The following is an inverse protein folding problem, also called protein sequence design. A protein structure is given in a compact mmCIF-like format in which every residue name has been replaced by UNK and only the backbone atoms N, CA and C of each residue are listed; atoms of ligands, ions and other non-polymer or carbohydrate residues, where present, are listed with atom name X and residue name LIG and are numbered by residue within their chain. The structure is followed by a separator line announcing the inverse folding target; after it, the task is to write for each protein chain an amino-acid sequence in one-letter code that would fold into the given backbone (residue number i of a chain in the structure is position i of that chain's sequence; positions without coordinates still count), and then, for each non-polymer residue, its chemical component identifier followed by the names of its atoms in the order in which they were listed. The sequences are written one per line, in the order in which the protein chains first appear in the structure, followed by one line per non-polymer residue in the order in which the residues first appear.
data_IF_780404819130
#
_entry.id   IF_780404819130
#
_cell.length_a   1.000
_cell.length_b   1.000
_cell.length_c   1.000
_cell.angle_alpha   90.00
_cell.angle_beta   90.00
_cell.angle_gamma   90.00
#
_symmetry.space_group_name_H-M   'P 1'
#
loop_
_entity.id
_entity.type
_entity.pdbx_description
1 polymer ?
#
# COMPACT_ATOMS: atom_id res chain seq x y z
N UNK A 1 25.20 59.30 15.97
CA UNK A 1 25.07 58.03 16.50
C UNK A 1 23.62 56.93 15.87
N UNK A 2 23.75 56.24 15.34
CA UNK A 2 22.36 56.07 14.16
C UNK A 2 22.72 54.45 14.99
N UNK A 3 21.48 54.22 15.57
CA UNK A 3 20.78 53.01 15.91
C UNK A 3 20.12 52.01 15.13
N UNK A 4 20.62 50.78 14.58
CA UNK A 4 20.15 50.69 13.52
C UNK A 4 18.95 49.47 13.85
N UNK A 5 17.69 49.07 13.15
CA UNK A 5 16.46 48.41 13.14
C UNK A 5 16.91 47.08 13.23
N UNK A 6 17.28 46.28 13.82
CA UNK A 6 17.05 44.36 13.67
C UNK A 6 15.40 44.14 13.67
N UNK A 7 15.10 44.38 12.91
CA UNK A 7 13.97 43.71 12.27
C UNK A 7 13.78 42.17 12.05
N UNK A 8 13.64 41.56 12.93
CA UNK A 8 13.77 39.84 12.32
C UNK A 8 12.21 39.63 11.75
N UNK A 9 12.30 39.76 10.48
CA UNK A 9 11.14 39.01 9.75
C UNK A 9 10.43 37.61 10.55
N UNK A 10 9.88 37.48 11.07
CA UNK A 10 9.75 35.48 11.10
C UNK A 10 9.79 34.95 9.32
N UNK A 11 10.57 34.00 9.34
CA UNK A 11 10.54 32.82 8.49
C UNK A 11 8.76 32.88 8.06
N UNK A 12 8.05 33.00 6.83
CA UNK A 12 7.12 32.53 6.29
C UNK A 12 6.15 31.08 6.99
N UNK A 13 5.72 30.73 8.42
CA UNK A 13 5.19 29.18 8.67
C UNK A 13 4.76 28.61 7.46
N UNK A 14 3.63 29.58 6.42
CA UNK A 14 3.25 29.06 5.15
C UNK A 14 4.30 28.60 4.27
N UNK A 15 5.41 29.01 4.43
CA UNK A 15 6.80 27.95 4.01
C UNK A 15 7.01 26.71 4.04
N UNK A 16 7.22 26.44 5.37
CA UNK A 16 7.68 25.22 6.11
C UNK A 16 6.57 24.11 6.18
N UNK A 17 4.94 24.46 6.35
CA UNK A 17 4.16 23.83 5.86
C UNK A 17 3.72 23.47 4.78
N UNK A 18 3.94 24.13 3.68
CA UNK A 18 4.09 24.00 2.25
C UNK A 18 5.44 22.40 2.07
N UNK A 19 6.44 22.88 2.36
CA UNK A 19 7.01 21.84 2.33
C UNK A 19 6.73 20.49 3.58
N UNK A 20 6.67 20.47 4.52
CA UNK A 20 5.58 19.28 5.03
C UNK A 20 4.93 18.88 4.34
N UNK A 21 4.11 19.25 3.90
CA UNK A 21 2.80 18.92 3.16
C UNK A 21 3.29 18.37 1.92
N UNK A 22 4.45 18.71 0.95
CA UNK A 22 5.16 18.14 -0.01
C UNK A 22 6.08 16.90 0.21
N UNK A 23 6.76 17.07 1.86
CA UNK A 23 7.00 15.58 2.90
C UNK A 23 6.20 14.73 2.49
N UNK A 24 5.11 14.96 2.96
CA UNK A 24 3.81 14.02 3.61
C UNK A 24 3.64 13.42 2.35
N UNK A 25 3.72 14.24 0.87
CA UNK A 25 2.90 13.26 -0.34
C UNK A 25 4.11 12.70 -1.51
N UNK A 26 5.15 12.67 -1.03
CA UNK A 26 6.14 11.94 -0.96
C UNK A 26 6.50 9.93 -0.36
N UNK A 27 5.92 10.28 0.80
CA UNK A 27 6.25 8.75 1.26
C UNK A 27 5.21 7.85 0.76
N UNK A 28 4.23 7.91 -0.02
CA UNK A 28 3.10 7.17 -0.34
C UNK A 28 3.27 6.19 -1.74
N UNK A 29 4.46 6.80 -2.49
CA UNK A 29 4.93 5.86 -3.95
C UNK A 29 5.53 4.71 -3.46
N UNK A 30 6.33 4.21 -2.80
CA UNK A 30 7.16 3.26 -2.53
C UNK A 30 7.27 1.84 -1.97
N UNK A 31 5.93 2.02 -1.30
CA UNK A 31 5.81 0.01 -1.11
C UNK A 31 5.66 -0.32 -2.05
N UNK A 32 6.48 -2.14 -1.67
CA UNK A 32 6.37 -2.76 -3.11
C UNK A 32 5.40 -3.03 -3.43
N UNK A 33 5.95 -2.74 -5.18
CA UNK A 33 5.41 -3.59 -6.05
C UNK A 33 4.90 -4.79 -6.67
N UNK A 34 4.98 -5.72 -5.83
CA UNK A 34 4.79 -7.55 -5.84
C UNK A 34 3.53 -7.67 -5.90
N UNK A 35 3.22 -8.25 -7.06
CA UNK A 35 1.94 -9.09 -7.42
C UNK A 35 1.87 -10.46 -7.19
N UNK A 36 1.28 -11.33 -6.37
CA UNK A 36 1.06 -12.54 -6.61
C UNK A 36 -0.81 -12.37 -7.32
N UNK A 37 -0.24 -13.40 -8.09
CA UNK A 37 -1.70 -13.80 -8.84
C UNK A 37 -1.67 -15.44 -8.74
N UNK A 38 -2.93 -16.27 -8.89
CA UNK A 38 -3.19 -17.26 -9.13
C UNK A 38 -4.50 -17.54 -9.75
N UNK A 39 -5.17 -18.93 -9.72
CA UNK A 39 -6.50 -19.24 -10.17
C UNK A 39 -6.81 -20.90 -9.66
N UNK A 40 -8.42 -20.14 -8.94
CA UNK A 40 -9.07 -21.50 -8.38
C UNK A 40 -9.71 -22.24 -9.17
N UNK A 41 -9.51 -23.59 -9.08
CA UNK A 41 -10.65 -24.59 -10.10
C UNK A 41 -11.06 -25.82 -8.45
N UNK A 42 -11.82 -26.66 -9.52
CA UNK A 42 -12.87 -27.24 -8.96
C UNK A 42 -11.79 -29.31 -8.94
N UNK A 43 -12.31 -30.20 -8.57
CA UNK A 43 -11.61 -31.58 -9.05
C UNK A 43 -11.82 -31.64 -10.83
N UNK A 44 -12.30 -31.06 -11.45
CA UNK A 44 -12.53 -31.50 -12.79
C UNK A 44 -11.91 -30.04 -13.69
N UNK A 45 -11.47 -29.29 -12.66
CA UNK A 45 -10.82 -28.01 -13.90
C UNK A 45 -11.71 -26.84 -14.55
N UNK A 46 -12.67 -27.27 -13.58
CA UNK A 46 -14.02 -25.63 -13.95
C UNK A 46 -13.20 -24.43 -13.27
N UNK A 47 -13.25 -23.18 -13.70
CA UNK A 47 -13.06 -22.33 -12.73
C UNK A 47 -13.87 -22.12 -12.04
N UNK A 48 -13.39 -21.72 -10.35
CA UNK A 48 -14.21 -21.39 -9.54
C UNK A 48 -14.45 -19.90 -9.71
N UNK A 49 -15.45 -18.89 -9.68
CA UNK A 49 -15.67 -17.34 -9.07
C UNK A 49 -16.08 -17.17 -8.06
N UNK A 50 -15.84 -16.20 -7.44
CA UNK A 50 -16.83 -15.55 -5.97
C UNK A 50 -16.14 -16.29 -4.92
N UNK A 51 -14.81 -16.89 -5.17
CA UNK A 51 -13.82 -17.75 -3.89
C UNK A 51 -13.11 -16.74 -3.27
N UNK A 52 -13.50 -16.25 -2.01
CA UNK A 52 -12.63 -15.69 -0.82
C UNK A 52 -11.36 -16.34 -1.01
N UNK A 53 -10.25 -15.51 -1.15
CA UNK A 53 -9.15 -16.01 -0.93
C UNK A 53 -8.47 -14.88 -0.26
N UNK A 54 -7.49 -15.22 0.99
CA UNK A 54 -6.97 -14.81 2.32
C UNK A 54 -5.49 -14.82 2.19
N UNK A 55 -5.08 -13.48 2.30
CA UNK A 55 -3.33 -13.92 1.83
C UNK A 55 -2.85 -13.39 3.78
N UNK A 56 -1.61 -14.30 4.25
CA UNK A 56 -1.31 -14.39 5.56
C UNK A 56 0.14 -13.76 5.37
N UNK A 57 0.10 -13.25 6.25
CA UNK A 57 1.78 -12.67 6.85
C UNK A 57 2.83 -13.61 6.99
N UNK A 58 4.02 -13.41 6.85
CA UNK A 58 5.06 -14.47 7.56
C UNK A 58 4.66 -15.02 9.09
N UNK A 59 3.68 -14.77 9.70
CA UNK A 59 3.08 -14.97 11.23
C UNK A 59 1.98 -15.76 11.01
N UNK A 60 1.51 -15.87 9.85
CA UNK A 60 0.26 -16.69 9.27
C UNK A 60 -1.02 -16.11 9.78
N UNK A 61 -0.44 -14.75 9.89
CA UNK A 61 -1.58 -13.82 10.16
C UNK A 61 -2.42 -12.94 9.00
N UNK A 62 -3.52 -13.27 9.19
CA UNK A 62 -4.44 -12.58 7.96
C UNK A 62 -3.72 -10.80 7.60
N UNK A 63 -3.54 -10.13 6.89
CA UNK A 63 -3.55 -9.08 5.72
C UNK A 63 -4.23 -8.24 6.16
N UNK A 64 -4.60 -7.17 7.24
CA UNK A 64 -5.55 -6.31 7.49
C UNK A 64 -6.01 -5.78 6.52
N UNK A 65 -5.15 -5.18 4.97
CA UNK A 65 -5.39 -4.10 4.06
C UNK A 65 -4.71 -4.62 3.00
N UNK A 66 -5.28 -4.88 1.95
CA UNK A 66 -5.42 -5.56 0.56
C UNK A 66 -5.12 -7.25 0.90
N UNK A 67 -5.24 -7.72 1.86
CA UNK A 67 -5.38 -9.41 2.05
C UNK A 67 -6.13 -10.02 2.04
N UNK A 68 -7.32 -9.74 1.12
CA UNK A 68 -8.18 -10.46 0.59
C UNK A 68 -9.12 -9.97 -0.80
N UNK A 69 -9.19 -10.81 -1.30
CA UNK A 69 -9.47 -10.60 -2.78
C UNK A 69 -10.99 -11.92 -2.76
N UNK A 70 -11.55 -11.92 -4.09
CA UNK A 70 -12.46 -12.98 -4.51
C UNK A 70 -11.98 -13.06 -6.11
N UNK A 71 -12.08 -14.71 -6.43
CA UNK A 71 -11.38 -14.65 -7.71
C UNK A 71 -12.73 -14.22 -8.94
N UNK A 72 -12.22 -13.81 -9.95
CA UNK A 72 -13.33 -13.32 -11.52
C UNK A 72 -13.93 -14.39 -11.84
N UNK A 73 -14.47 -14.29 -13.39
CA UNK A 73 -15.36 -15.59 -14.07
C UNK A 73 -14.71 -16.57 -13.93
N UNK A 74 -13.29 -15.83 -14.39
CA UNK A 74 -11.87 -17.07 -15.12
C UNK A 74 -11.56 -17.70 -13.87
N UNK A 75 -11.76 -17.36 -12.49
CA UNK A 75 -11.28 -18.40 -11.10
C UNK A 75 -10.13 -17.63 -10.97
N UNK A 76 -9.63 -16.46 -11.73
CA UNK A 76 -8.46 -15.45 -11.21
C UNK A 76 -8.57 -14.55 -10.13
N UNK A 77 -7.48 -14.76 -8.96
CA UNK A 77 -7.39 -13.73 -7.89
C UNK A 77 -5.82 -12.89 -8.23
N UNK A 78 -6.22 -11.69 -7.46
CA UNK A 78 -5.00 -11.29 -7.62
C UNK A 78 -5.02 -10.05 -6.41
N UNK A 79 -3.27 -10.19 -5.69
CA UNK A 79 -3.28 -9.14 -4.77
C UNK A 79 -1.94 -7.96 -5.14
N UNK A 80 -2.03 -6.94 -5.48
CA UNK A 80 -0.59 -5.68 -5.57
C UNK A 80 -0.48 -4.90 -4.64
N UNK A 81 0.82 -3.92 -5.29
CA UNK A 81 0.99 -3.01 -4.08
C UNK A 81 1.62 -4.19 -2.62
N UNK A 82 2.46 -5.47 -3.03
CA UNK A 82 2.35 -6.06 -1.87
C UNK A 82 4.15 -6.10 -1.93
N UNK A 83 4.72 -5.84 -0.47
CA UNK A 83 6.61 -5.55 0.26
C UNK A 83 6.93 -6.40 0.10
N UNK A 84 8.08 -6.42 -0.41
CA UNK A 84 9.04 -7.95 -0.45
C UNK A 84 8.74 -8.74 0.93
N UNK A 85 8.50 -9.97 0.98
CA UNK A 85 8.67 -10.54 2.30
C UNK A 85 7.81 -12.03 2.01
N UNK A 86 7.54 -13.24 2.75
CA UNK A 86 6.73 -14.26 2.80
C UNK A 86 5.27 -13.81 3.15
N UNK A 87 4.51 -14.69 2.23
CA UNK A 87 3.24 -14.50 2.08
C UNK A 87 2.50 -16.49 2.13
N UNK A 88 1.38 -16.27 2.79
CA UNK A 88 1.39 -17.82 2.72
C UNK A 88 -0.61 -17.79 2.59
N UNK A 89 -0.66 -18.14 1.38
CA UNK A 89 -2.21 -18.62 1.14
C UNK A 89 -2.50 -20.17 2.13
N UNK A 90 -3.73 -20.08 2.96
CA UNK A 90 -4.18 -21.15 3.95
C UNK A 90 -4.63 -22.30 2.78
#
# INVERSE_FOLDING_TARGET
MIFARISARPASFSRILICFAFFQLFISAAFGQTTITGTVYDKQRNALPDIEVELLDQYNRPMLQGGRTRTDGTGRYQFTGLGDGTYTIP
#
